data_IF_589606989412
#
_entry.id   IF_589606989412
#
_cell.length_a   1.000
_cell.length_b   1.000
_cell.length_c   1.000
_cell.angle_alpha   90.00
_cell.angle_beta   90.00
_cell.angle_gamma   90.00
#
_symmetry.space_group_name_H-M   'P 1'
#
loop_
_entity.id
_entity.type
_entity.pdbx_description
1 polymer ?
#
# COMPACT_ATOMS: atom_id res chain seq x y z
N UNK A 1 -15.72 -25.40 -29.65
CA UNK A 1 -15.57 -25.11 -27.89
C UNK A 1 -14.62 -25.85 -27.77
N UNK A 2 -13.35 -25.15 -27.17
CA UNK A 2 -11.92 -25.78 -26.52
C UNK A 2 -11.51 -25.13 -24.99
N UNK A 3 -11.46 -25.73 -24.05
CA UNK A 3 -11.04 -25.11 -22.64
C UNK A 3 -9.66 -24.08 -22.59
N UNK A 4 -9.25 -23.78 -22.35
CA UNK A 4 -7.70 -23.29 -22.01
C UNK A 4 -7.26 -23.91 -20.64
N UNK A 5 -5.86 -24.29 -21.32
CA UNK A 5 -5.05 -24.99 -20.90
C UNK A 5 -4.34 -23.63 -19.49
N UNK A 6 -4.36 -24.48 -18.70
CA UNK A 6 -3.92 -23.56 -17.30
C UNK A 6 -2.67 -24.18 -17.16
N UNK A 7 -1.95 -23.28 -16.69
CA UNK A 7 -0.34 -23.58 -16.63
C UNK A 7 -0.30 -24.33 -15.30
N UNK A 8 1.42 -24.80 -15.21
CA UNK A 8 1.34 -25.62 -14.37
C UNK A 8 1.05 -25.64 -12.97
N UNK A 9 1.63 -24.52 -13.01
CA UNK A 9 1.94 -23.64 -11.38
C UNK A 9 0.51 -23.54 -10.16
N UNK A 10 -0.67 -23.39 -11.33
CA UNK A 10 -1.85 -23.42 -10.76
C UNK A 10 -2.73 -25.10 -10.21
N UNK A 11 -2.30 -25.75 -10.60
CA UNK A 11 -2.28 -27.11 -10.35
C UNK A 11 -2.09 -27.78 -8.79
N UNK A 12 -0.43 -27.03 -8.56
CA UNK A 12 -0.01 -27.11 -7.33
C UNK A 12 -0.84 -26.88 -6.16
N UNK A 13 -1.72 -25.47 -6.40
CA UNK A 13 -2.55 -25.07 -5.21
C UNK A 13 -3.59 -26.41 -4.50
N UNK A 14 -3.92 -27.08 -5.13
CA UNK A 14 -5.22 -27.61 -5.66
C UNK A 14 -5.13 -28.81 -4.74
N UNK A 15 -3.96 -29.68 -4.11
CA UNK A 15 -4.28 -31.04 -3.60
C UNK A 15 -3.16 -31.32 -2.38
N UNK A 16 -3.95 -31.50 -0.79
CA UNK A 16 -3.22 -31.71 0.18
C UNK A 16 -2.70 -33.15 0.53
N UNK A 17 -2.33 -34.22 -0.20
CA UNK A 17 -1.77 -35.65 -0.18
C UNK A 17 -1.43 -36.31 -1.04
N UNK A 18 -0.04 -36.11 -1.46
CA UNK A 18 0.43 -37.35 -2.01
C UNK A 18 2.19 -37.19 -1.89
N UNK A 19 2.71 -38.20 -1.14
CA UNK A 19 4.38 -38.07 -0.55
C UNK A 19 5.65 -39.16 -1.46
N UNK A 20 6.19 -38.37 -2.38
CA UNK A 20 7.32 -38.88 -2.46
C UNK A 20 8.22 -37.93 -2.58
N UNK A 21 9.86 -38.42 -3.10
CA UNK A 21 10.78 -39.41 -2.56
C UNK A 21 11.65 -38.69 -1.96
N UNK A 22 12.68 -39.45 -0.69
CA UNK A 22 13.70 -39.08 -0.40
C UNK A 22 14.84 -39.64 -1.59
N UNK A 23 15.97 -39.00 -1.76
CA UNK A 23 17.46 -38.86 -2.31
C UNK A 23 16.96 -38.34 -3.95
N UNK A 24 17.80 -36.75 -3.83
CA UNK A 24 18.44 -36.79 -4.62
C UNK A 24 19.77 -35.60 -3.99
N UNK A 25 20.61 -36.52 -4.07
CA UNK A 25 22.28 -35.73 -3.66
C UNK A 25 22.87 -35.33 -5.09
N UNK A 26 23.12 -33.88 -4.69
CA UNK A 26 24.14 -33.38 -5.16
C UNK A 26 25.09 -32.56 -4.83
N UNK A 27 26.05 -32.49 -4.66
CA UNK A 27 27.30 -32.23 -3.62
C UNK A 27 27.32 -30.42 -3.34
N UNK A 28 27.61 -30.85 -2.07
CA UNK A 28 28.08 -29.33 -1.57
C UNK A 28 28.90 -29.09 -2.48
N UNK A 29 29.21 -28.03 -2.88
CA UNK A 29 30.05 -26.67 -3.43
C UNK A 29 30.22 -25.68 -2.56
N UNK A 30 31.91 -25.87 -2.12
CA UNK A 30 32.32 -24.98 -1.55
C UNK A 30 32.38 -23.43 -1.88
N UNK A 31 31.99 -22.57 -0.91
CA UNK A 31 31.87 -20.84 -1.52
C UNK A 31 33.20 -20.50 -2.11
N UNK A 32 33.99 -21.00 -3.37
CA UNK A 32 35.38 -20.32 -4.07
C UNK A 32 35.29 -20.14 -5.32
N UNK A 33 34.30 -19.81 -5.67
CA UNK A 33 33.66 -19.54 -7.56
C UNK A 33 32.65 -18.37 -7.55
N UNK A 34 33.16 -17.30 -6.85
CA UNK A 34 33.22 -15.44 -7.38
C UNK A 34 34.57 -15.31 -7.07
N UNK A 35 35.41 -15.36 -7.62
CA UNK A 35 36.68 -14.71 -8.57
C UNK A 35 36.30 -14.74 -9.63
N UNK A 36 35.93 -14.14 -10.46
CA UNK A 36 36.09 -13.17 -11.86
C UNK A 36 35.56 -11.75 -11.66
N UNK A 37 35.86 -11.26 -11.58
CA UNK A 37 35.96 -9.35 -11.86
C UNK A 37 36.94 -8.42 -11.13
N UNK A 38 37.98 -8.10 -11.78
CA UNK A 38 39.08 -7.55 -11.39
C UNK A 38 40.00 -8.03 -10.86
N UNK A 39 40.89 -8.45 -11.01
CA UNK A 39 42.08 -8.70 -10.99
C UNK A 39 43.23 -7.17 -10.08
N UNK A 40 42.79 -6.76 -8.90
CA UNK A 40 43.82 -5.79 -9.09
C UNK A 40 45.74 -6.02 -9.21
N UNK A 41 45.76 -5.98 -10.12
CA UNK A 41 47.18 -6.21 -10.49
C UNK A 41 47.96 -5.20 -9.65
N UNK A 42 49.04 -6.42 -8.91
CA UNK A 42 50.21 -6.10 -8.20
C UNK A 42 51.05 -5.37 -9.16
N UNK A 43 51.75 -4.42 -9.20
CA UNK A 43 52.47 -3.33 -9.13
C UNK A 43 52.83 -2.40 -8.63
N UNK A 44 54.12 -2.58 -7.80
CA UNK A 44 54.81 -1.54 -7.12
C UNK A 44 55.25 -0.46 -8.45
N UNK A 45 55.96 0.74 -7.58
CA UNK A 45 55.49 1.89 -9.02
C UNK A 45 56.28 2.17 -10.16
N UNK A 46 55.42 3.14 -10.92
CA UNK A 46 56.23 3.48 -12.27
C UNK A 46 55.33 4.55 -12.18
N UNK A 47 55.73 6.30 -12.45
CA UNK A 47 55.04 7.30 -12.43
C UNK A 47 53.67 7.43 -13.06
N UNK A 48 52.30 7.44 -13.05
CA UNK A 48 51.27 8.03 -13.89
C UNK A 48 50.91 8.43 -12.59
N UNK A 49 50.92 9.88 -12.50
CA UNK A 49 49.99 11.15 -11.84
C UNK A 49 48.55 10.64 -12.08
N UNK A 50 47.95 9.57 -11.69
CA UNK A 50 46.30 9.48 -11.91
C UNK A 50 45.83 10.53 -10.81
N UNK A 51 45.06 11.27 -11.20
CA UNK A 51 44.56 11.98 -10.75
C UNK A 51 43.46 11.43 -9.85
N UNK A 52 43.80 11.26 -8.43
CA UNK A 52 43.14 10.81 -7.17
C UNK A 52 41.56 11.52 -6.97
N UNK A 53 40.54 10.86 -7.24
CA UNK A 53 39.23 11.36 -7.28
C UNK A 53 39.13 11.84 -6.15
N UNK A 54 38.20 12.43 -5.75
CA UNK A 54 38.07 13.14 -4.19
C UNK A 54 37.41 12.25 -3.28
N UNK A 55 36.64 11.02 -4.21
CA UNK A 55 35.70 10.04 -2.99
C UNK A 55 37.08 8.63 -2.78
N UNK A 56 38.38 8.40 -3.50
CA UNK A 56 39.28 7.35 -3.38
C UNK A 56 40.08 8.47 -1.82
N UNK A 57 40.17 9.85 -2.20
CA UNK A 57 41.06 10.13 -0.97
C UNK A 57 40.10 10.11 0.06
N UNK A 58 38.59 10.28 0.29
CA UNK A 58 37.78 10.10 1.45
C UNK A 58 37.77 8.71 1.94
N UNK A 59 37.77 7.86 0.87
CA UNK A 59 37.76 6.48 1.27
C UNK A 59 39.40 5.75 2.40
N UNK A 60 40.51 6.60 1.60
CA UNK A 60 41.84 6.10 2.50
C UNK A 60 41.38 6.80 3.76
N UNK A 61 41.04 7.97 3.50
CA UNK A 61 40.85 9.03 5.08
C UNK A 61 40.15 7.74 6.34
N UNK A 62 39.03 7.47 5.64
CA UNK A 62 38.12 6.46 6.32
C UNK A 62 39.19 4.99 6.88
N UNK A 63 39.81 4.49 5.58
CA UNK A 63 40.83 3.23 6.16
C UNK A 63 42.14 3.86 7.19
N UNK A 64 41.84 4.68 7.53
CA UNK A 64 43.50 5.23 8.27
C UNK A 64 42.39 5.75 9.44
N UNK A 65 41.12 6.48 9.80
CA UNK A 65 40.37 6.72 11.21
C UNK A 65 39.75 5.30 11.43
N UNK A 66 39.43 3.98 10.43
CA UNK A 66 39.23 2.66 11.02
C UNK A 66 40.23 1.94 11.21
N UNK A 67 41.11 2.36 12.57
CA UNK A 67 42.26 1.30 12.93
C UNK A 67 42.01 -0.17 13.15
N UNK A 68 43.06 -0.83 12.85
CA UNK A 68 42.54 -2.90 13.57
C UNK A 68 42.33 -2.69 14.63
N UNK A 69 41.14 -3.39 14.93
CA UNK A 69 40.59 -3.59 15.73
C UNK A 69 38.89 -2.48 15.90
N UNK A 70 38.34 -2.46 14.74
CA UNK A 70 37.12 -1.46 14.79
C UNK A 70 36.10 -2.10 15.21
N UNK A 71 34.94 -1.90 15.53
CA UNK A 71 33.71 -2.60 16.29
C UNK A 71 32.38 -2.17 15.22
N UNK A 72 31.66 -2.89 14.96
CA UNK A 72 30.38 -2.71 14.26
C UNK A 72 30.03 -1.22 14.71
N UNK A 73 30.05 -0.79 15.81
CA UNK A 73 29.53 0.50 16.11
C UNK A 73 30.29 1.27 15.13
N UNK A 74 31.97 1.02 15.38
CA UNK A 74 32.77 2.40 14.81
C UNK A 74 32.08 2.18 12.89
N UNK A 75 31.94 1.18 12.72
CA UNK A 75 31.47 0.80 10.54
C UNK A 75 30.22 1.42 10.86
N UNK A 76 29.54 1.23 11.40
CA UNK A 76 28.21 1.88 12.18
C UNK A 76 27.92 3.61 11.71
N UNK A 77 29.48 3.86 12.21
CA UNK A 77 29.26 5.22 12.87
C UNK A 77 29.94 5.98 11.38
N UNK A 78 30.86 5.15 10.95
CA UNK A 78 31.06 5.53 9.50
C UNK A 78 30.11 5.74 7.98
N UNK A 79 29.21 4.39 8.36
CA UNK A 79 28.30 4.22 7.17
C UNK A 79 27.25 5.50 7.03
N UNK A 80 26.99 5.87 8.79
CA UNK A 80 26.08 7.26 8.27
C UNK A 80 26.53 8.73 8.23
N UNK A 81 28.17 8.92 8.40
CA UNK A 81 28.39 9.90 8.33
C UNK A 81 28.75 9.87 6.38
N UNK A 82 28.65 9.04 5.52
CA UNK A 82 28.33 9.25 4.18
C UNK A 82 27.26 10.06 3.64
N UNK A 83 27.46 10.64 3.06
CA UNK A 83 26.20 10.76 1.21
C UNK A 83 25.97 10.40 0.72
N UNK A 84 27.58 9.86 -0.11
CA UNK A 84 27.75 9.15 -1.10
C UNK A 84 27.16 7.77 -0.69
N UNK A 85 25.84 7.01 -1.32
CA UNK A 85 25.76 5.99 -1.43
C UNK A 85 26.97 4.30 -1.82
N UNK A 86 27.48 5.21 -3.26
CA UNK A 86 28.31 4.04 -3.47
C UNK A 86 29.86 4.05 -2.80
N UNK A 87 30.20 5.33 -1.67
CA UNK A 87 31.07 5.28 -1.28
C UNK A 87 31.03 4.23 0.28
N UNK A 88 30.09 4.29 0.80
CA UNK A 88 29.12 3.75 1.61
C UNK A 88 29.08 2.31 1.73
N UNK A 89 28.67 1.69 0.19
CA UNK A 89 28.90 0.66 -0.02
C UNK A 89 30.36 0.12 -0.11
N UNK A 90 31.36 0.73 -0.59
CA UNK A 90 32.41 0.11 -0.55
C UNK A 90 33.82 0.19 0.98
N UNK A 91 32.93 0.92 1.46
CA UNK A 91 33.29 0.82 3.17
C UNK A 91 32.75 -0.07 3.44
N UNK A 92 31.09 -0.25 3.61
CA UNK A 92 30.69 -1.80 3.75
C UNK A 92 31.23 -3.13 3.22
N UNK A 93 31.96 -2.97 2.01
CA UNK A 93 32.36 -4.03 1.57
C UNK A 93 33.64 -4.36 1.70
N UNK A 94 34.40 -2.95 1.92
CA UNK A 94 36.09 -3.56 2.88
C UNK A 94 36.01 -3.99 4.59
N UNK A 95 35.29 -3.22 4.84
CA UNK A 95 35.19 -3.73 6.35
C UNK A 95 34.56 -5.19 6.32
N UNK A 96 33.93 -6.06 5.23
CA UNK A 96 33.62 -7.36 5.48
C UNK A 96 34.27 -8.38 4.94
N UNK A 97 35.78 -7.93 4.57
CA UNK A 97 36.84 -8.35 4.18
C UNK A 97 38.14 -8.70 5.46
N UNK A 98 37.72 -8.01 6.26
CA UNK A 98 38.73 -8.06 7.37
C UNK A 98 38.36 -9.47 8.33
N UNK A 99 39.46 -10.00 8.48
CA UNK A 99 39.37 -11.46 8.97
C UNK A 99 39.02 -11.79 10.32
N UNK A 100 38.35 -10.58 11.15
CA UNK A 100 37.99 -10.79 12.75
C UNK A 100 36.55 -9.74 12.70
N UNK A 101 35.98 -9.63 11.58
CA UNK A 101 35.10 -8.79 11.40
C UNK A 101 33.82 -9.35 10.81
N UNK A 102 32.60 -9.03 11.40
CA UNK A 102 30.74 -9.77 10.54
C UNK A 102 30.21 -8.46 10.98
N UNK A 103 29.15 -8.64 9.48
CA UNK A 103 28.37 -7.93 9.52
C UNK A 103 27.29 -7.94 10.75
N UNK A 104 26.74 -6.88 11.01
CA UNK A 104 25.08 -6.85 12.21
C UNK A 104 24.29 -6.98 11.51
N UNK A 105 23.27 -6.93 11.96
CA UNK A 105 21.57 -5.83 11.54
C UNK A 105 21.85 -4.22 11.36
N UNK A 106 22.47 -3.69 12.46
CA UNK A 106 22.48 -2.53 12.61
C UNK A 106 23.92 -2.33 10.81
N UNK A 107 24.87 -2.48 11.30
CA UNK A 107 25.29 -2.09 9.74
C UNK A 107 24.80 -1.89 8.14
N UNK A 108 23.90 -3.69 8.28
CA UNK A 108 23.14 -3.79 7.26
C UNK A 108 21.92 -2.75 6.64
N UNK A 109 21.24 -2.37 8.19
CA UNK A 109 20.50 -1.54 8.05
C UNK A 109 20.48 -0.18 7.28
N UNK A 110 21.98 -0.10 8.40
CA UNK A 110 22.08 1.54 7.70
C UNK A 110 22.78 1.48 6.05
N UNK A 111 23.35 0.91 5.81
CA UNK A 111 23.97 0.53 4.37
C UNK A 111 22.67 0.20 3.21
N UNK A 112 21.45 -0.35 3.87
CA UNK A 112 20.34 -0.46 2.94
C UNK A 112 20.14 0.72 2.80
N UNK A 113 19.68 1.31 3.92
CA UNK A 113 18.82 2.63 4.14
C UNK A 113 19.43 3.85 3.12
N UNK A 114 20.92 4.06 3.17
CA UNK A 114 21.73 4.33 2.30
C UNK A 114 21.78 4.77 0.91
N UNK A 115 21.44 3.09 0.87
CA UNK A 115 21.59 2.45 -1.03
C UNK A 115 20.17 2.91 -1.55
N UNK A 116 18.84 2.96 -0.73
CA UNK A 116 17.76 2.85 -0.95
C UNK A 116 17.28 4.64 -0.65
N UNK A 117 18.18 5.57 -0.15
CA UNK A 117 18.16 6.90 -0.30
C UNK A 117 18.87 7.73 -1.40
N UNK A 118 20.26 6.77 -1.57
CA UNK A 118 21.03 6.80 -2.83
C UNK A 118 20.09 6.10 -4.32
N UNK A 119 19.19 5.79 -4.13
CA UNK A 119 18.42 5.10 -5.66
C UNK A 119 19.44 4.36 -6.12
N UNK A 120 20.34 3.21 -5.26
CA UNK A 120 21.03 2.29 -5.53
C UNK A 120 20.43 0.97 -5.47
N UNK A 121 19.17 0.92 -6.17
CA UNK A 121 18.13 -0.15 -5.78
C UNK A 121 18.61 -1.86 -5.80
N UNK A 122 19.60 -1.79 -7.09
CA UNK A 122 20.33 -2.57 -7.44
C UNK A 122 21.21 -3.83 -6.12
N UNK A 123 21.91 -2.24 -5.62
CA UNK A 123 23.24 -3.01 -4.76
C UNK A 123 22.31 -3.37 -3.47
N UNK A 124 21.25 -2.06 -3.19
CA UNK A 124 20.19 -2.67 -1.85
C UNK A 124 19.52 -3.82 -2.01
N UNK A 125 19.01 -4.63 -3.44
CA UNK A 125 18.39 -5.80 -3.58
C UNK A 125 19.22 -6.83 -2.92
N UNK A 126 21.08 -6.70 -3.20
CA UNK A 126 21.72 -7.87 -3.19
C UNK A 126 21.96 -7.74 -1.72
N UNK A 127 22.15 -7.21 -0.81
CA UNK A 127 22.12 -6.56 0.43
C UNK A 127 20.74 -7.64 0.75
N UNK A 128 19.95 -6.87 0.78
CA UNK A 128 18.47 -7.92 0.88
C UNK A 128 18.71 -9.46 1.38
N UNK A 129 19.36 -9.70 -0.60
CA UNK A 129 19.17 -11.23 -0.16
C UNK A 129 20.67 -11.90 0.79
N UNK A 130 21.48 -11.04 0.82
CA UNK A 130 22.52 -12.09 1.79
C UNK A 130 21.92 -12.03 3.15
N UNK A 131 20.68 -10.62 3.76
CA UNK A 131 20.22 -11.13 4.91
C UNK A 131 19.24 -12.37 4.83
N UNK A 132 18.46 -12.15 4.08
CA UNK A 132 17.64 -13.12 3.45
C UNK A 132 18.33 -14.66 3.42
N UNK A 133 19.46 -14.39 3.08
CA UNK A 133 20.38 -15.81 3.32
C UNK A 133 20.86 -16.42 4.55
N UNK A 134 20.79 -15.68 5.24
CA UNK A 134 21.55 -15.67 7.00
C UNK A 134 22.80 -14.65 7.41
N UNK A 135 22.78 -13.72 6.57
CA UNK A 135 24.16 -13.02 6.76
C UNK A 135 24.20 -12.58 8.09
N UNK A 136 23.38 -12.19 8.54
CA UNK A 136 23.24 -11.57 10.27
C UNK A 136 22.24 -11.86 10.80
N UNK A 137 22.08 -11.73 11.80
CA UNK A 137 21.10 -11.70 12.79
C UNK A 137 20.07 -10.81 12.49
N UNK A 138 18.58 -10.93 12.79
CA UNK A 138 17.43 -10.57 12.13
C UNK A 138 17.07 -9.72 13.52
N UNK A 139 16.32 -8.31 12.89
CA UNK A 139 15.62 -7.84 14.07
C UNK A 139 14.60 -6.99 13.37
N UNK A 140 13.54 -6.77 13.68
CA UNK A 140 11.86 -5.89 13.52
C UNK A 140 12.22 -5.04 13.25
N UNK A 141 13.20 -3.98 13.00
CA UNK A 141 13.74 -2.81 12.10
C UNK A 141 14.22 -3.45 10.84
N UNK A 142 15.03 -4.57 10.83
CA UNK A 142 15.48 -4.61 9.15
C UNK A 142 14.56 -5.32 8.58
N UNK A 143 13.96 -6.16 9.60
CA UNK A 143 12.41 -6.99 8.01
C UNK A 143 11.79 -5.77 8.16
N UNK A 144 11.20 -4.86 8.54
CA UNK A 144 10.19 -3.90 7.91
C UNK A 144 10.65 -2.88 7.34
N UNK A 145 12.55 -2.52 7.70
CA UNK A 145 12.64 -1.49 6.21
C UNK A 145 13.57 -2.58 5.05
N UNK A 146 13.40 -3.99 5.28
CA UNK A 146 13.34 -4.84 3.88
C UNK A 146 12.09 -4.41 3.26
N UNK A 147 11.16 -5.00 4.09
CA UNK A 147 9.56 -5.27 3.74
C UNK A 147 9.18 -3.58 3.04
N UNK A 148 9.34 -2.69 3.68
CA UNK A 148 9.18 -1.04 3.13
C UNK A 148 9.90 -1.22 1.80
N UNK A 149 10.79 -1.25 1.57
CA UNK A 149 11.68 -1.57 0.18
C UNK A 149 11.06 -2.10 -0.77
N UNK A 150 10.78 -4.13 -0.59
CA UNK A 150 10.15 -4.57 -1.54
C UNK A 150 8.88 -4.18 -2.04
N UNK A 151 7.70 -3.70 -0.82
CA UNK A 151 6.65 -3.07 -0.88
C UNK A 151 6.45 -1.57 -1.77
N UNK A 152 7.52 -1.06 -1.99
CA UNK A 152 7.89 0.21 -2.72
C UNK A 152 7.85 0.28 -4.25
N UNK A 153 7.93 -1.07 -4.65
CA UNK A 153 8.74 -1.40 -6.01
C UNK A 153 7.66 -2.59 -6.77
N UNK A 154 7.41 -2.54 -7.65
CA UNK A 154 6.33 -3.02 -8.69
C UNK A 154 6.75 -5.02 -8.66
N UNK A 155 8.00 -5.02 -9.19
CA UNK A 155 8.97 -6.25 -9.28
C UNK A 155 8.95 -6.87 -7.78
N UNK A 156 9.52 -6.36 -6.86
CA UNK A 156 9.60 -7.07 -5.60
C UNK A 156 8.67 -7.17 -4.48
N UNK A 157 7.55 -6.83 -5.17
CA UNK A 157 6.05 -7.33 -4.25
C UNK A 157 6.18 -8.35 -3.92
N UNK A 158 6.38 -9.14 -4.55
CA UNK A 158 5.97 -10.55 -4.17
C UNK A 158 7.29 -10.93 -3.03
N UNK A 159 8.27 -10.69 -3.54
CA UNK A 159 9.55 -10.94 -2.48
C UNK A 159 9.04 -10.11 -1.01
N UNK A 160 8.31 -9.18 -0.63
CA UNK A 160 7.93 -8.33 0.29
C UNK A 160 6.98 -9.43 1.18
N UNK A 161 6.59 -10.74 0.78
CA UNK A 161 5.72 -11.31 1.25
C UNK A 161 6.06 -12.82 2.00
N UNK A 162 7.72 -13.21 0.74
CA UNK A 162 8.65 -14.40 1.27
C UNK A 162 9.17 -13.75 2.30
N UNK A 163 9.70 -12.64 2.28
CA UNK A 163 10.53 -11.75 3.84
C UNK A 163 9.70 -11.69 4.63
N UNK A 164 8.29 -11.69 4.64
CA UNK A 164 7.31 -11.56 5.75
C UNK A 164 7.36 -13.01 6.36
N UNK A 165 7.20 -14.61 5.05
CA UNK A 165 6.82 -15.45 5.76
C UNK A 165 8.31 -16.06 6.35
N UNK A 166 9.19 -15.13 6.15
CA UNK A 166 10.40 -15.92 7.00
C UNK A 166 10.68 -14.81 8.36
N UNK A 167 9.95 -13.80 8.45
CA UNK A 167 9.78 -13.10 9.61
C UNK A 167 9.03 -14.05 10.37
N UNK A 168 8.03 -15.00 10.29
CA UNK A 168 6.73 -15.35 10.88
C UNK A 168 7.50 -16.71 11.39
N UNK A 169 8.46 -17.60 10.30
CA UNK A 169 9.30 -18.71 11.17
C UNK A 169 10.52 -18.17 12.05
N UNK A 170 10.48 -16.63 12.25
CA UNK A 170 11.94 -16.63 13.43
C UNK A 170 10.51 -16.59 14.59
N UNK A 171 11.93 -17.16 15.72
CA UNK A 171 11.39 -17.37 16.91
C UNK A 171 11.70 -16.09 17.86
N UNK A 172 12.83 -15.37 17.64
CA UNK A 172 12.88 -13.99 18.46
C UNK A 172 12.85 -13.03 17.84
N UNK A 173 11.97 -12.72 16.17
CA UNK A 173 11.52 -11.74 15.45
C UNK A 173 9.91 -11.97 15.28
N UNK A 174 9.09 -11.61 15.96
CA UNK A 174 7.50 -11.79 15.41
C UNK A 174 6.83 -10.04 14.25
N UNK A 175 6.16 -10.30 13.48
CA UNK A 175 5.60 -9.54 13.17
C UNK A 175 4.98 -8.03 13.70
N UNK A 176 5.13 -6.90 13.37
CA UNK A 176 3.83 -6.00 14.27
C UNK A 176 2.93 -5.50 13.52
N UNK A 177 2.36 -4.62 14.43
CA UNK A 177 1.38 -3.90 13.17
C UNK A 177 1.91 -2.74 12.53
N UNK A 178 2.91 -2.00 12.09
CA UNK A 178 3.87 -1.67 11.42
C UNK A 178 4.25 -2.56 10.11
N UNK A 179 4.40 -3.68 10.60
CA UNK A 179 4.37 -4.60 9.55
C UNK A 179 3.54 -5.43 8.42
N UNK A 180 2.32 -5.28 9.33
CA UNK A 180 1.10 -5.64 8.34
C UNK A 180 0.40 -4.63 8.06
N UNK A 181 0.85 -3.51 8.71
CA UNK A 181 0.45 -1.69 7.63
C UNK A 181 1.07 -1.65 6.32
N UNK A 182 2.52 -2.13 6.42
CA UNK A 182 3.35 -2.19 5.07
C UNK A 182 2.67 -2.90 4.29
N UNK A 183 2.22 -4.11 4.24
CA UNK A 183 1.77 -5.08 3.40
C UNK A 183 0.51 -5.02 2.93
N UNK A 184 -0.48 -4.57 3.79
CA UNK A 184 -1.47 -3.68 3.75
C UNK A 184 -2.05 -2.81 2.47
N UNK A 185 -0.72 -1.90 2.96
CA UNK A 185 -0.98 -0.70 2.02
C UNK A 185 -0.14 -1.10 0.79
N UNK A 186 0.46 -1.80 0.85
CA UNK A 186 1.38 -2.41 -0.33
C UNK A 186 0.42 -3.52 -1.39
N UNK A 187 -0.82 -4.05 -0.80
CA UNK A 187 -1.70 -4.77 -1.72
C UNK A 187 -2.87 -3.84 -2.16
N UNK A 188 -3.20 -3.23 -1.42
CA UNK A 188 -4.36 -1.72 -1.58
C UNK A 188 -3.69 -0.59 -2.86
N UNK A 189 -2.04 -0.23 -3.18
CA UNK A 189 -2.01 0.19 -4.21
C UNK A 189 -2.13 -0.32 -5.59
N UNK A 190 -2.38 -1.38 -5.28
CA UNK A 190 -2.61 -2.55 -6.64
C UNK A 190 -4.68 -2.08 -7.47
N UNK A 191 -5.24 -1.84 -6.03
CA UNK A 191 -6.51 -1.76 -6.12
C UNK A 191 -6.95 -1.08 -7.05
N UNK A 192 -6.30 -1.20 -8.49
CA UNK A 192 -6.83 0.06 -9.50
C UNK A 192 -8.28 -0.31 -10.63
N UNK A 193 -8.16 -1.86 -10.34
CA UNK A 193 -9.31 -2.52 -11.63
C UNK A 193 -9.77 -3.40 -10.24
N UNK A 194 -11.28 -3.68 -10.73
CA UNK A 194 -12.16 -4.64 -10.18
C UNK A 194 -11.63 -5.96 -9.92
N UNK A 195 -11.04 -6.55 -11.00
CA UNK A 195 -10.98 -8.02 -11.22
C UNK A 195 -9.19 -8.06 -10.71
N UNK A 196 -8.30 -7.00 -10.80
CA UNK A 196 -7.37 -7.28 -9.29
C UNK A 196 -7.60 -7.02 -8.40
N UNK A 197 -8.65 -6.47 -7.77
CA UNK A 197 -9.32 -6.17 -6.26
C UNK A 197 -9.00 -7.82 -6.07
N UNK A 198 -10.11 -8.31 -6.72
CA UNK A 198 -10.56 -10.13 -6.46
C UNK A 198 -9.71 -10.91 -6.42
N UNK A 199 -8.23 -10.84 -7.42
CA UNK A 199 -6.92 -11.76 -7.34
C UNK A 199 -6.06 -11.24 -5.90
N UNK A 200 -6.28 -10.07 -5.22
CA UNK A 200 -5.29 -9.85 -4.47
C UNK A 200 -6.45 -9.81 -2.90
N UNK A 201 -7.52 -10.10 -2.94
CA UNK A 201 -8.87 -9.68 -2.11
C UNK A 201 -8.26 -11.30 -1.06
N UNK A 202 -7.87 -12.41 -1.53
CA UNK A 202 -7.54 -13.50 -0.71
C UNK A 202 -5.98 -13.07 0.13
N UNK A 203 -5.00 -12.23 -0.82
CA UNK A 203 -3.91 -12.23 0.14
C UNK A 203 -4.58 -11.06 1.56
N UNK A 204 -5.50 -10.54 1.52
CA UNK A 204 -6.14 -9.51 2.03
C UNK A 204 -6.69 -10.62 3.52
N UNK A 205 -7.16 -11.00 2.91
CA UNK A 205 -7.71 -12.51 3.88
C UNK A 205 -6.60 -13.28 4.88
N UNK A 206 -5.90 -13.67 4.20
CA UNK A 206 -4.53 -14.56 4.61
C UNK A 206 -4.25 -13.88 5.28
N UNK A 207 -3.93 -12.48 5.37
CA UNK A 207 -2.70 -11.73 5.64
C UNK A 207 -3.71 -11.00 7.05
N UNK A 208 -4.97 -10.58 7.52
CA UNK A 208 -5.89 -10.19 8.19
C UNK A 208 -6.31 -11.58 9.58
N UNK A 209 -6.40 -12.97 8.50
CA UNK A 209 -6.35 -14.00 10.03
C UNK A 209 -5.20 -14.24 10.63
N UNK A 210 -3.48 -14.30 9.40
CA UNK A 210 -2.55 -14.21 10.52
C UNK A 210 -2.45 -13.14 11.25
N UNK A 211 -2.71 -11.95 11.17
CA UNK A 211 -2.14 -10.95 12.20
C UNK A 211 -3.09 -11.44 13.49
N UNK A 212 -4.66 -11.65 13.08
CA UNK A 212 -5.20 -12.25 14.50
C UNK A 212 -4.67 -13.36 14.95
N UNK A 213 -4.12 -14.57 14.62
CA UNK A 213 -3.67 -15.70 14.66
C UNK A 213 -2.27 -15.08 15.95
N UNK A 214 -1.09 -14.09 15.03
CA UNK A 214 -0.17 -13.29 15.84
C UNK A 214 -0.58 -12.07 17.04
N UNK A 215 -1.44 -12.86 17.36
CA UNK A 215 -2.38 -11.93 18.52
C UNK A 215 -1.65 -9.94 18.08
N UNK A 216 -1.51 -9.68 16.75
CA UNK A 216 -1.43 -8.36 16.67
C UNK A 216 -2.69 -7.75 16.75
N UNK A 217 -3.14 -7.04 17.48
CA UNK A 217 -4.65 -6.14 17.36
C UNK A 217 -4.58 -5.29 16.34
N UNK A 218 -5.26 -4.56 15.16
CA UNK A 218 -5.22 -3.94 13.90
C UNK A 218 -5.77 -2.14 14.93
N UNK A 219 -4.77 -1.81 14.81
CA UNK A 219 -5.20 0.01 15.12
C UNK A 219 -6.62 0.35 14.02
N UNK A 220 -7.44 1.64 14.15
CA UNK A 220 -8.10 2.51 13.01
C UNK A 220 -7.65 2.37 11.45
N UNK A 221 -6.49 2.58 11.54
CA UNK A 221 -6.01 2.59 10.37
C UNK A 221 -5.80 1.19 9.47
N UNK A 222 -5.58 0.41 10.27
CA UNK A 222 -5.44 -0.84 9.49
C UNK A 222 -6.53 -1.72 8.92
N UNK A 223 -7.50 -1.46 10.02
CA UNK A 223 -9.13 -1.71 9.79
C UNK A 223 -9.46 -1.29 8.60
N UNK A 224 -9.15 0.19 9.08
CA UNK A 224 -10.14 1.01 7.77
C UNK A 224 -9.16 0.49 6.16
N UNK A 225 -7.98 0.06 6.77
CA UNK A 225 -7.51 -0.58 4.90
C UNK A 225 -8.08 -2.14 4.57
N UNK A 226 -8.67 -2.84 5.72
CA UNK A 226 -9.42 -3.55 5.79
C UNK A 226 -10.73 -4.38 5.06
N UNK A 227 -11.49 -2.99 5.58
CA UNK A 227 -12.74 -2.30 5.07
C UNK A 227 -12.55 -1.81 3.96
N UNK A 228 -12.07 -1.37 3.19
CA UNK A 228 -11.85 -0.63 2.42
C UNK A 228 -11.28 -1.96 0.95
N UNK A 229 -10.67 -2.72 1.49
CA UNK A 229 -10.25 -3.86 0.69
C UNK A 229 -11.65 -4.85 0.08
N UNK A 230 -12.06 -4.83 1.40
CA UNK A 230 -13.02 -5.78 1.23
C UNK A 230 -15.03 -5.03 0.65
N UNK A 231 -14.90 -3.85 0.74
CA UNK A 231 -15.90 -2.91 -0.20
C UNK A 231 -15.48 -2.20 -1.43
N UNK A 232 -14.03 -2.35 -2.02
CA UNK A 232 -13.93 -2.07 -3.10
C UNK A 232 -14.26 -3.88 -3.84
N UNK A 233 -14.00 -4.85 -3.21
CA UNK A 233 -14.59 -6.15 -4.20
C UNK A 233 -16.02 -6.98 -3.63
N UNK A 234 -16.88 -5.58 -3.10
CA UNK A 234 -18.00 -5.87 -3.02
C UNK A 234 -18.44 -6.79 -1.42
N UNK A 235 -17.54 -7.69 -0.91
CA UNK A 235 -17.78 -8.03 0.06
C UNK A 235 -18.18 -7.40 1.44
N UNK A 236 -19.28 -6.69 1.39
CA UNK A 236 -19.84 -5.88 2.15
C UNK A 236 -20.43 -6.28 3.72
N UNK A 237 -20.57 -7.27 3.68
CA UNK A 237 -20.76 -8.46 5.23
C UNK A 237 -19.90 -8.40 5.76
N UNK A 238 -18.29 -9.10 5.35
CA UNK A 238 -17.26 -9.04 5.73
C UNK A 238 -16.54 -7.62 6.19
N UNK A 239 -16.92 -6.53 5.19
CA UNK A 239 -16.87 -5.12 5.84
C UNK A 239 -17.11 -4.77 7.21
N UNK A 240 -18.57 -4.69 7.01
CA UNK A 240 -19.76 -4.65 8.24
C UNK A 240 -19.11 -5.48 9.41
N UNK A 241 -18.88 -6.52 9.30
CA UNK A 241 -18.11 -7.37 10.26
C UNK A 241 -16.85 -6.96 10.87
N UNK A 242 -15.75 -6.19 9.92
CA UNK A 242 -14.71 -5.54 10.27
C UNK A 242 -14.83 -4.37 11.06
N UNK A 243 -15.91 -4.06 10.80
CA UNK A 243 -16.29 -2.28 10.77
C UNK A 243 -16.94 -2.30 12.63
N UNK A 244 -17.83 -3.51 12.60
CA UNK A 244 -17.97 -3.92 14.43
C UNK A 244 -16.92 -3.79 15.40
N UNK A 245 -15.78 -4.75 14.67
CA UNK A 245 -14.52 -5.48 15.23
C UNK A 245 -13.88 -4.18 16.08
N UNK A 246 -14.31 -2.90 15.62
CA UNK A 246 -13.46 -1.56 15.73
C UNK A 246 -13.74 -1.43 16.92
N UNK A 247 -15.24 -1.81 17.52
CA UNK A 247 -15.46 -0.90 18.84
C UNK A 247 -15.05 -2.04 20.03
N UNK A 248 -14.45 -3.44 19.50
CA UNK A 248 -14.29 -4.25 20.15
C UNK A 248 -12.23 -4.51 20.73
N UNK A 249 -11.70 -3.31 20.17
CA UNK A 249 -10.61 -2.55 19.76
C UNK A 249 -10.43 -1.41 20.46
N UNK A 250 -11.54 -1.11 20.94
CA UNK A 250 -11.50 0.48 21.41
C UNK A 250 -10.97 1.27 20.78
N UNK A 251 -11.45 1.07 19.07
CA UNK A 251 -11.57 1.93 17.75
C UNK A 251 -12.09 2.61 17.79
N UNK A 252 -12.83 4.06 17.60
CA UNK A 252 -14.09 4.49 17.03
C UNK A 252 -13.89 5.05 15.47
N UNK A 253 -14.73 3.73 14.82
CA UNK A 253 -14.84 4.75 13.53
C UNK A 253 -15.03 5.79 13.03
N UNK A 254 -14.02 6.38 11.64
CA UNK A 254 -14.29 7.83 11.27
C UNK A 254 -14.86 8.02 10.29
N UNK A 255 -15.00 8.98 9.29
CA UNK A 255 -15.43 9.25 7.88
C UNK A 255 -15.10 8.17 7.14
N UNK A 256 -13.97 7.95 6.98
CA UNK A 256 -13.25 6.85 6.46
C UNK A 256 -13.79 5.74 6.72
N UNK A 257 -13.92 5.48 7.66
CA UNK A 257 -14.89 4.21 7.99
C UNK A 257 -16.25 3.78 7.41
N UNK A 258 -16.95 4.62 7.58
CA UNK A 258 -18.46 5.30 7.67
C UNK A 258 -18.30 5.00 5.88
N UNK A 259 -17.44 5.76 5.06
CA UNK A 259 -17.28 5.96 3.55
C UNK A 259 -17.41 5.07 2.78
N UNK A 260 -16.24 4.02 3.71
CA UNK A 260 -16.20 2.55 2.57
C UNK A 260 -17.39 1.75 3.00
N UNK A 261 -18.20 1.91 4.35
CA UNK A 261 -19.19 0.75 3.90
C UNK A 261 -20.19 0.98 2.93
N UNK A 262 -20.89 2.57 3.44
CA UNK A 262 -21.64 3.51 2.63
C UNK A 262 -21.25 2.88 1.16
N UNK A 263 -20.29 3.48 0.23
CA UNK A 263 -19.70 3.08 -0.71
C UNK A 263 -20.16 1.76 -1.47
N UNK A 264 -19.41 0.82 -0.53
CA UNK A 264 -19.74 -0.41 -1.07
C UNK A 264 -20.96 -1.18 -0.90
N UNK A 265 -22.08 -0.66 -0.24
CA UNK A 265 -23.41 -1.09 0.18
C UNK A 265 -24.43 -0.55 -0.74
N UNK A 266 -23.65 0.51 -1.40
CA UNK A 266 -24.42 1.35 -2.42
C UNK A 266 -23.99 0.82 -3.69
N UNK A 267 -23.03 0.44 -4.31
CA UNK A 267 -22.26 0.05 -5.26
C UNK A 267 -22.69 -2.01 -5.42
N UNK A 268 -22.95 -2.72 -4.30
CA UNK A 268 -23.70 -4.06 -3.93
C UNK A 268 -25.13 -3.96 -3.95
N UNK A 269 -25.84 -3.09 -4.47
CA UNK A 269 -27.48 -2.18 -4.70
C UNK A 269 -27.86 -2.26 -2.89
N UNK A 270 -27.33 -2.69 -1.99
CA UNK A 270 -27.60 -2.68 -0.93
C UNK A 270 -28.23 -1.26 -0.13
N UNK A 271 -29.22 -0.33 -1.21
CA UNK A 271 -28.87 1.34 -0.39
C UNK A 271 -29.81 1.39 0.53
N UNK A 272 -31.00 0.80 1.07
CA UNK A 272 -31.46 1.02 2.29
C UNK A 272 -29.95 0.84 3.80
N UNK A 273 -29.50 -0.14 3.28
CA UNK A 273 -28.31 -0.23 4.53
C UNK A 273 -27.52 1.05 4.11
N UNK A 274 -26.77 0.99 3.21
CA UNK A 274 -25.81 2.69 2.89
C UNK A 274 -26.53 3.42 3.55
N UNK A 275 -27.34 3.69 3.12
CA UNK A 275 -28.19 4.78 3.68
C UNK A 275 -28.59 5.10 5.07
N UNK A 276 -28.63 3.78 5.86
CA UNK A 276 -28.69 3.71 7.27
C UNK A 276 -27.08 4.61 7.58
N UNK A 277 -26.38 3.42 7.41
CA UNK A 277 -24.54 3.64 7.74
C UNK A 277 -24.26 5.24 7.57
N UNK A 278 -24.90 5.94 6.61
CA UNK A 278 -24.95 7.00 6.29
C UNK A 278 -25.70 8.11 7.24
N UNK A 279 -26.90 8.44 7.48
CA UNK A 279 -27.57 8.74 8.82
C UNK A 279 -26.46 8.55 9.58
N UNK A 280 -26.25 7.31 10.00
CA UNK A 280 -25.18 7.05 11.50
C UNK A 280 -24.08 8.20 11.30
N UNK A 281 -23.76 7.56 10.65
CA UNK A 281 -22.66 9.10 10.04
C UNK A 281 -22.96 10.79 10.48
N UNK A 282 -23.80 10.88 10.31
CA UNK A 282 -24.42 12.17 9.99
C UNK A 282 -24.79 12.54 11.47
N UNK A 283 -25.29 11.50 12.61
CA UNK A 283 -25.63 11.52 13.52
C UNK A 283 -24.55 11.99 15.00
N UNK A 284 -23.23 11.08 14.26
CA UNK A 284 -21.70 11.45 14.42
C UNK A 284 -21.28 12.58 14.35
N UNK A 285 -21.89 13.50 13.59
CA UNK A 285 -21.17 14.40 13.22
C UNK A 285 -19.71 14.50 12.32
N UNK A 286 -20.04 13.27 11.85
CA UNK A 286 -19.14 13.15 10.38
C UNK A 286 -19.55 13.53 9.63
N UNK A 287 -18.09 14.08 8.54
CA UNK A 287 -18.91 15.25 7.07
C UNK A 287 -18.44 14.00 6.16
N UNK A 288 -19.36 13.44 5.15
CA UNK A 288 -19.00 12.42 4.16
C UNK A 288 -18.09 13.25 3.28
N UNK A 289 -17.47 12.10 2.83
CA UNK A 289 -16.22 12.60 1.60
C UNK A 289 -17.12 12.87 0.85
N UNK A 290 -16.94 13.95 -0.80
CA UNK A 290 -17.81 14.12 -1.88
C UNK A 290 -17.90 12.48 -2.98
N UNK A 291 -16.79 11.85 -2.45
CA UNK A 291 -17.20 10.54 -3.56
C UNK A 291 -18.30 10.04 -2.04
N UNK A 292 -18.48 9.91 -0.94
CA UNK A 292 -19.63 9.19 -0.69
C UNK A 292 -21.08 10.04 -0.62
N UNK A 293 -20.96 11.09 -0.43
CA UNK A 293 -22.18 12.21 -1.31
C UNK A 293 -22.46 11.70 -2.53
N UNK A 294 -21.40 11.49 -3.85
CA UNK A 294 -22.40 11.32 -4.92
C UNK A 294 -22.52 9.97 -4.51
N UNK A 295 -21.92 9.07 -4.40
CA UNK A 295 -22.71 7.44 -4.52
C UNK A 295 -23.93 7.34 -3.85
N UNK A 296 -24.10 7.96 -3.04
CA UNK A 296 -25.22 8.35 -2.11
C UNK A 296 -26.87 8.63 -3.20
N UNK A 297 -26.20 9.80 -3.53
CA UNK A 297 -27.49 11.10 -4.40
C UNK A 297 -27.67 9.71 -5.55
N UNK A 298 -26.87 9.45 -6.46
CA UNK A 298 -26.70 8.43 -7.72
C UNK A 298 -27.73 7.53 -7.15
N UNK A 299 -27.18 6.58 -5.95
CA UNK A 299 -28.56 5.46 -5.86
C UNK A 299 -29.67 5.41 -5.19
N UNK A 300 -29.80 6.70 -3.97
CA UNK A 300 -31.07 6.68 -4.25
C UNK A 300 -31.74 7.43 -5.27
N UNK A 301 -30.85 7.97 -6.30
CA UNK A 301 -31.56 8.76 -7.50
C UNK A 301 -32.37 6.98 -8.26
N UNK A 302 -31.17 6.30 -8.35
CA UNK A 302 -31.62 5.31 -8.84
C UNK A 302 -32.98 4.40 -8.06
N UNK A 303 -32.38 4.34 -7.30
CA UNK A 303 -33.99 3.52 -6.01
C UNK A 303 -35.12 4.18 -6.58
N UNK A 304 -35.35 5.49 -7.14
CA UNK A 304 -36.70 6.38 -7.04
C UNK A 304 -36.97 6.61 -5.68
N UNK A 305 -35.41 7.30 -4.88
CA UNK A 305 -35.86 7.72 -3.55
C UNK A 305 -35.57 9.20 -4.14
N UNK A 306 -36.03 9.93 -4.41
CA UNK A 306 -35.39 11.42 -4.96
C UNK A 306 -35.52 12.92 -3.53
N UNK A 307 -36.56 12.23 -3.09
CA UNK A 307 -36.63 13.15 -1.75
C UNK A 307 -35.29 13.10 -0.87
N UNK A 308 -34.93 11.77 -0.48
CA UNK A 308 -33.90 11.23 0.32
C UNK A 308 -32.24 11.58 -0.49
N UNK A 309 -32.56 11.56 -2.22
CA UNK A 309 -31.16 12.32 -2.93
C UNK A 309 -31.05 13.52 -2.76
N UNK A 310 -31.90 14.36 -2.80
CA UNK A 310 -32.06 15.95 -2.66
C UNK A 310 -31.77 16.41 -1.39
N UNK A 311 -32.48 15.79 0.04
CA UNK A 311 -32.01 16.05 1.13
C UNK A 311 -30.26 15.58 1.32
N UNK A 312 -29.68 14.62 0.76
CA UNK A 312 -27.90 14.01 0.60
C UNK A 312 -27.36 15.31 0.09
N UNK A 313 -28.09 15.88 -1.24
CA UNK A 313 -27.44 16.77 -1.88
C UNK A 313 -27.22 18.24 -1.18
N UNK A 314 -28.44 18.57 -0.53
CA UNK A 314 -28.18 19.56 0.55
C UNK A 314 -27.68 19.66 1.19
N UNK A 315 -27.23 18.24 2.36
CA UNK A 315 -26.00 17.94 3.04
C UNK A 315 -24.83 18.58 2.64
N UNK A 316 -24.56 17.92 1.16
CA UNK A 316 -23.58 18.38 0.40
C UNK A 316 -23.17 19.61 0.60
N UNK A 317 -23.89 20.60 0.19
CA UNK A 317 -23.81 21.79 -0.30
C UNK A 317 -23.37 22.53 1.28
N UNK A 318 -24.63 21.93 2.94
CA UNK A 318 -24.56 22.83 3.76
C UNK A 318 -23.16 22.50 4.42
N UNK A 319 -22.31 21.63 4.08
CA UNK A 319 -21.15 21.23 4.24
C UNK A 319 -20.03 22.00 3.95
N UNK A 320 -19.98 22.70 2.96
CA UNK A 320 -19.32 23.60 1.79
C UNK A 320 -18.74 21.95 0.97
N UNK A 321 -19.65 21.80 0.79
CA UNK A 321 -19.42 21.01 -0.76
C UNK A 321 -19.91 21.00 -1.89
N UNK A 322 -19.67 21.17 -3.06
CA UNK A 322 -20.14 21.36 -4.02
C UNK A 322 -20.66 20.27 -4.69
N UNK A 323 -21.38 19.79 -5.29
CA UNK A 323 -22.25 18.89 -5.97
C UNK A 323 -20.88 19.24 -7.45
N UNK A 324 -20.89 18.21 -8.26
CA UNK A 324 -20.44 18.38 -9.78
C UNK A 324 -21.71 18.34 -10.60
N UNK A 325 -21.23 18.21 -11.99
CA UNK A 325 -22.20 18.26 -12.72
C UNK A 325 -22.82 17.39 -12.90
N UNK A 326 -22.23 16.00 -12.60
CA UNK A 326 -22.57 14.62 -12.45
C UNK A 326 -23.71 14.39 -11.81
N UNK A 327 -23.46 15.08 -10.24
CA UNK A 327 -24.58 15.04 -9.04
C UNK A 327 -25.99 15.63 -9.50
N UNK A 328 -25.91 16.96 -9.40
CA UNK A 328 -26.76 18.19 -10.30
C UNK A 328 -27.66 17.56 -11.47
N UNK A 329 -27.07 16.76 -12.40
CA UNK A 329 -27.66 16.24 -13.91
C UNK A 329 -28.16 15.15 -13.15
N UNK A 330 -27.74 14.02 -12.46
CA UNK A 330 -28.59 12.73 -11.67
C UNK A 330 -29.53 13.24 -10.88
N UNK A 331 -29.75 14.64 -10.37
CA UNK A 331 -31.08 14.79 -9.71
C UNK A 331 -31.89 15.35 -10.20
N UNK A 332 -31.56 15.64 -11.23
CA UNK A 332 -32.74 16.84 -12.03
C UNK A 332 -33.26 16.10 -13.12
N UNK A 333 -32.40 14.94 -13.75
CA UNK A 333 -33.21 13.86 -14.59
C UNK A 333 -33.89 12.60 -13.78
N UNK A 334 -33.68 12.52 -12.85
CA UNK A 334 -34.56 11.97 -12.22
C UNK A 334 -35.84 12.88 -11.71
N UNK A 335 -36.08 13.89 -11.14
CA UNK A 335 -36.93 14.75 -10.98
C UNK A 335 -38.22 14.64 -12.07
N UNK A 336 -37.69 14.53 -13.02
CA UNK A 336 -38.16 15.25 -14.23
C UNK A 336 -38.93 13.30 -15.29
N UNK A 337 -38.18 12.23 -14.61
CA UNK A 337 -38.70 10.95 -14.97
C UNK A 337 -39.55 10.63 -14.01
N UNK A 338 -39.65 11.33 -13.08
CA UNK A 338 -40.83 11.06 -12.08
C UNK A 338 -42.10 11.96 -12.32
N UNK A 339 -42.20 12.42 -13.64
CA UNK A 339 -43.18 13.80 -13.79
C UNK A 339 -43.30 15.14 -13.00
N UNK A 340 -41.97 15.54 -12.14
CA UNK A 340 -41.71 16.50 -11.57
C UNK A 340 -40.51 17.48 -11.81
N UNK A 341 -41.08 17.62 -13.15
CA UNK A 341 -40.71 19.32 -13.89
C UNK A 341 -40.65 20.31 -13.37
N UNK A 342 -41.34 20.64 -12.69
CA UNK A 342 -41.36 22.23 -12.21
C UNK A 342 -40.18 22.03 -10.90
N UNK A 343 -40.39 21.04 -9.89
CA UNK A 343 -39.37 21.10 -8.98
C UNK A 343 -37.94 20.91 -9.49
N UNK A 344 -37.83 20.13 -10.17
CA UNK A 344 -36.26 20.14 -10.76
C UNK A 344 -35.94 21.91 -10.88
N UNK A 345 -36.65 22.65 -11.93
CA UNK A 345 -36.53 23.88 -11.95
C UNK A 345 -36.01 24.89 -11.02
N UNK A 346 -37.64 24.49 -9.92
CA UNK A 346 -36.96 25.23 -8.71
C UNK A 346 -35.72 25.24 -7.76
N UNK A 347 -35.56 23.56 -7.80
CA UNK A 347 -34.25 23.06 -7.42
C UNK A 347 -33.03 23.74 -7.80
N UNK A 348 -32.98 23.84 -9.26
CA UNK A 348 -31.75 24.15 -9.51
C UNK A 348 -31.39 25.74 -9.53
N UNK A 349 -32.86 26.76 -9.13
CA UNK A 349 -32.38 27.71 -9.21
C UNK A 349 -32.31 28.14 -7.40
N UNK A 350 -32.60 27.17 -6.25
CA UNK A 350 -32.01 27.41 -4.84
C UNK A 350 -30.60 26.28 -4.98
N UNK A 351 -30.08 25.72 -5.97
CA UNK A 351 -28.71 25.61 -5.68
C UNK A 351 -28.13 26.48 -6.48
N UNK A 352 -28.44 27.12 -7.49
CA UNK A 352 -27.41 28.77 -7.70
C UNK A 352 -27.52 29.47 -6.37
N UNK A 353 -28.72 29.96 -5.84
CA UNK A 353 -28.42 30.80 -4.72
C UNK A 353 -27.71 30.23 -3.51
N UNK A 354 -27.47 28.74 -3.27
CA UNK A 354 -26.90 28.18 -2.14
C UNK A 354 -25.27 27.66 -2.12
N UNK A 355 -24.94 27.08 -3.88
CA UNK A 355 -23.88 27.02 -4.07
C UNK A 355 -23.12 28.27 -4.89
N UNK A 356 -22.01 28.96 -4.31
CA UNK A 356 -21.13 30.15 -4.70
C UNK A 356 -20.32 29.44 -5.82
N UNK A 357 -20.10 27.75 -5.88
CA UNK A 357 -19.40 27.33 -7.04
C UNK A 357 -19.96 26.93 -8.21
N UNK A 358 -21.29 27.22 -8.32
CA UNK A 358 -22.00 26.93 -9.59
C UNK A 358 -21.72 27.88 -10.37
N UNK A 359 -20.95 28.17 -11.19
CA UNK A 359 -20.53 29.01 -11.76
C UNK A 359 -21.80 29.06 -13.09
N UNK A 360 -21.84 30.76 -13.82
CA UNK A 360 -22.53 30.87 -14.21
C UNK A 360 -23.28 29.70 -16.13
N UNK A 361 -21.79 29.64 -16.09
CA UNK A 361 -21.17 28.33 -17.25
C UNK A 361 -22.03 27.06 -16.99
N UNK A 362 -21.96 26.55 -16.00
CA UNK A 362 -22.82 25.54 -15.40
C UNK A 362 -23.94 25.37 -15.23
N UNK A 363 -24.44 26.27 -14.64
CA UNK A 363 -25.95 26.47 -14.44
C UNK A 363 -26.50 26.49 -15.88
N UNK A 364 -26.22 27.31 -16.97
CA UNK A 364 -26.62 27.37 -18.37
C UNK A 364 -26.91 26.24 -18.65
N UNK A 365 -25.72 25.68 -18.72
CA UNK A 365 -25.26 24.17 -19.18
C UNK A 365 -26.33 22.92 -18.48
N UNK A 366 -27.00 22.50 -17.05
CA UNK A 366 -27.75 22.29 -16.38
C UNK A 366 -29.07 22.67 -16.75
N UNK A 367 -29.36 24.37 -17.33
CA UNK A 367 -30.89 24.60 -17.52
C UNK A 367 -31.40 24.10 -19.12
N UNK A 368 -29.95 24.15 -19.64
CA UNK A 368 -30.77 24.02 -21.23
C UNK A 368 -30.49 22.37 -21.15
N UNK A 369 -29.77 21.09 -20.41
CA UNK A 369 -30.40 20.00 -20.45
C UNK A 369 -31.85 19.73 -19.77
N UNK A 370 -31.91 20.52 -18.81
CA UNK A 370 -33.12 20.17 -18.10
C UNK A 370 -34.42 20.55 -19.41
N UNK A 371 -34.42 21.39 -19.95
CA UNK A 371 -35.79 21.93 -20.83
C UNK A 371 -35.37 20.61 -22.00
N UNK A 372 -34.43 20.58 -22.47
CA UNK A 372 -33.98 18.94 -23.37
C UNK A 372 -35.19 18.21 -23.06
N UNK A 373 -34.48 17.42 -21.98
CA UNK A 373 -35.30 16.35 -21.36
C UNK A 373 -36.83 16.65 -20.62
N UNK A 374 -37.33 18.03 -20.30
CA UNK A 374 -38.62 17.88 -19.92
C UNK A 374 -39.49 17.98 -21.08
N UNK A 375 -38.89 18.20 -22.58
CA UNK A 375 -39.66 18.25 -24.22
C UNK A 375 -39.92 17.17 -24.47
N UNK A 376 -39.23 15.75 -24.15
CA UNK A 376 -39.08 14.76 -24.76
C UNK A 376 -40.74 13.86 -23.32
#
# INVERSE_FOLDING_TARGET
MTMPIFSPILRSLLNPTIPFPSKFLLPYLPLTNIFLLRSFSTQNPSNSTKSITPLQKQFDSWVHHLKPGFTPSDVNRALKAQTDPDLALDIFRWTAQQRSYSHTHLTYLTAIKLLISGRRYRQAETLVDEVIAGACDVTVPLYNSIIRFCCGRKFLFNRSFDVYKKMLRSENCKPTLETYALLFNSLLRRFNKLNVCYVYLHSVRSLTKQMKTSGVIPDLFVSNMIIKAYSKCLEVDEAIRVFRELGLYGCEPNAYSYGYIVKGLCEKGRVNQGFRFYKEMRDKNLVPSGSTYMIMVCTLSLDRRMKDAVEVMFDMLDNNRSPDHLTYKTVLEGLCREGKADDAFELLDECRKKDVSLNDRMYKTLLNELHYICRE
#
